data_IF_136072199813
#
_entry.id   IF_136072199813
#
_cell.length_a   1.000
_cell.length_b   1.000
_cell.length_c   1.000
_cell.angle_alpha   90.00
_cell.angle_beta   90.00
_cell.angle_gamma   90.00
#
_symmetry.space_group_name_H-M   'P 1'
#
loop_
_entity.id
_entity.type
_entity.pdbx_description
1 polymer ?
#
# COMPACT_ATOMS: atom_id res chain seq x y z
N UNK A 1 -65.14 48.31 33.52
CA UNK A 1 -64.93 47.24 34.73
C UNK A 1 -64.05 45.78 34.31
N UNK A 2 -62.69 45.76 34.90
CA UNK A 2 -61.88 45.15 34.45
C UNK A 2 -62.41 43.50 34.40
N UNK A 3 -61.14 43.12 33.59
CA UNK A 3 -60.11 42.08 34.00
C UNK A 3 -59.08 41.79 33.00
N UNK A 4 -57.62 41.50 33.15
CA UNK A 4 -56.72 41.48 32.45
C UNK A 4 -56.53 39.14 32.50
N UNK A 5 -56.37 38.83 31.95
CA UNK A 5 -56.32 37.64 31.64
C UNK A 5 -54.92 37.13 30.96
N UNK A 6 -53.80 37.09 31.76
CA UNK A 6 -52.49 36.44 31.90
C UNK A 6 -51.99 35.14 30.88
N UNK A 7 -51.90 35.34 29.20
CA UNK A 7 -51.20 33.84 29.20
C UNK A 7 -50.17 33.99 29.39
N UNK A 8 -49.44 32.69 30.36
CA UNK A 8 -48.16 32.08 30.66
C UNK A 8 -47.53 31.70 29.49
N UNK A 9 -46.19 32.10 29.30
CA UNK A 9 -45.63 31.42 28.12
C UNK A 9 -45.30 29.74 28.95
N UNK A 10 -45.34 28.54 27.78
CA UNK A 10 -44.82 27.43 27.80
C UNK A 10 -43.00 27.61 26.95
N UNK A 11 -41.97 27.30 28.11
CA UNK A 11 -40.47 27.39 27.95
C UNK A 11 -40.82 25.90 27.28
N UNK A 12 -40.21 26.04 25.93
CA UNK A 12 -39.60 24.74 25.40
C UNK A 12 -38.47 24.67 25.69
N UNK A 13 -38.32 23.55 26.59
CA UNK A 13 -36.54 22.95 26.77
C UNK A 13 -36.07 22.52 26.00
N UNK A 14 -35.19 22.98 24.35
CA UNK A 14 -34.31 22.64 23.76
C UNK A 14 -33.48 21.84 24.10
N UNK A 15 -33.26 20.51 24.24
CA UNK A 15 -32.44 19.82 24.23
C UNK A 15 -32.03 18.70 23.10
N UNK A 16 -31.50 19.72 22.16
CA UNK A 16 -30.60 19.27 20.94
C UNK A 16 -28.93 19.26 20.77
N UNK A 17 -29.08 17.80 20.89
CA UNK A 17 -27.36 17.78 21.18
C UNK A 17 -27.05 18.48 19.61
N UNK A 18 -25.67 19.09 19.91
CA UNK A 18 -24.93 19.55 19.37
C UNK A 18 -23.94 18.48 18.38
N UNK A 19 -23.85 17.31 17.86
CA UNK A 19 -23.03 16.72 17.26
C UNK A 19 -22.36 16.92 15.98
N UNK A 20 -21.31 17.75 15.91
CA UNK A 20 -20.80 18.70 14.63
C UNK A 20 -19.40 19.53 15.27
N UNK A 21 -18.60 18.11 15.78
CA UNK A 21 -16.93 18.17 15.27
C UNK A 21 -17.01 17.67 13.48
N UNK A 22 -16.85 18.64 12.80
CA UNK A 22 -16.39 18.73 11.15
C UNK A 22 -14.58 17.93 11.99
N UNK A 23 -14.42 16.84 11.73
CA UNK A 23 -13.05 16.78 11.89
C UNK A 23 -12.72 17.37 9.69
N UNK A 24 -11.86 17.73 9.92
CA UNK A 24 -11.56 18.30 8.68
C UNK A 24 -10.59 17.26 7.84
N UNK A 25 -11.21 16.88 6.45
CA UNK A 25 -10.12 15.60 5.62
C UNK A 25 -8.70 15.99 6.19
N UNK A 26 -7.81 15.01 6.66
CA UNK A 26 -6.44 14.52 6.69
C UNK A 26 -6.34 14.33 5.19
N UNK A 27 -5.87 15.51 4.30
CA UNK A 27 -5.09 15.23 3.34
C UNK A 27 -4.30 14.25 3.06
N UNK A 28 -4.43 13.49 2.73
CA UNK A 28 -2.84 12.28 2.39
C UNK A 28 -1.72 13.15 1.51
N UNK A 29 -1.19 14.22 2.27
CA UNK A 29 -0.12 15.27 1.54
C UNK A 29 0.69 14.33 1.54
N UNK A 30 1.83 14.55 0.25
CA UNK A 30 2.84 14.59 -0.14
C UNK A 30 3.89 13.52 0.96
N UNK A 31 3.84 12.31 0.62
CA UNK A 31 5.13 12.00 0.99
C UNK A 31 6.38 12.49 0.07
N UNK A 32 6.94 12.91 0.52
CA UNK A 32 8.59 13.65 0.04
C UNK A 32 9.44 12.59 0.52
N UNK A 33 9.71 11.45 -0.51
CA UNK A 33 10.66 10.36 -0.27
C UNK A 33 12.06 11.29 -0.66
N UNK A 34 13.02 12.12 0.16
CA UNK A 34 13.73 12.49 -0.03
C UNK A 34 14.73 11.08 0.01
N UNK A 35 15.15 10.37 -1.37
CA UNK A 35 15.94 9.50 -2.26
C UNK A 35 17.38 10.53 -1.57
N UNK A 36 18.13 10.08 -0.75
CA UNK A 36 19.77 10.48 -0.90
C UNK A 36 20.05 10.04 -2.27
N UNK A 37 20.79 10.86 -2.84
CA UNK A 37 21.82 10.33 -3.49
C UNK A 37 23.02 9.34 -3.97
N UNK A 38 22.53 8.61 -2.51
CA UNK A 38 23.97 7.64 -2.83
C UNK A 38 23.61 6.20 -3.02
N UNK A 39 22.18 5.68 -3.19
CA UNK A 39 21.35 4.99 -4.02
C UNK A 39 21.83 3.42 -3.22
N UNK A 40 22.92 3.20 -2.49
CA UNK A 40 23.46 1.74 -1.89
C UNK A 40 23.51 2.20 -0.29
N UNK A 41 22.57 1.62 0.23
CA UNK A 41 22.44 1.05 1.38
C UNK A 41 22.26 -0.35 1.44
N UNK A 42 23.33 -1.00 0.74
CA UNK A 42 23.61 -2.66 1.00
C UNK A 42 25.13 -2.32 2.26
N UNK A 43 24.29 -2.30 3.46
CA UNK A 43 25.22 -2.72 4.83
C UNK A 43 25.00 -4.12 4.57
N UNK A 44 25.31 -4.88 3.79
CA UNK A 44 25.37 -6.41 3.76
C UNK A 44 25.83 -6.68 5.02
N UNK A 45 25.33 -7.59 6.16
CA UNK A 45 25.95 -7.47 7.60
C UNK A 45 26.84 -8.72 7.34
N UNK A 46 28.55 -8.17 7.30
CA UNK A 46 29.37 -8.98 6.86
C UNK A 46 29.63 -10.19 6.55
N UNK A 47 29.46 -11.08 5.48
CA UNK A 47 30.16 -12.27 6.12
C UNK A 47 28.52 -13.42 6.04
N UNK A 48 27.35 -12.74 5.78
CA UNK A 48 25.98 -13.24 5.71
C UNK A 48 25.79 -13.64 4.17
N UNK A 49 25.42 -14.72 3.74
CA UNK A 49 24.56 -15.05 2.76
C UNK A 49 23.77 -14.23 2.20
N UNK A 50 23.17 -13.83 1.09
CA UNK A 50 21.78 -13.77 0.41
C UNK A 50 21.09 -13.90 1.57
N UNK A 51 20.44 -15.31 1.51
CA UNK A 51 18.98 -15.81 2.17
C UNK A 51 19.14 -15.35 3.41
N UNK A 52 20.41 -15.65 4.09
CA UNK A 52 20.48 -14.82 5.17
C UNK A 52 20.11 -13.85 5.94
N UNK A 53 20.70 -12.63 4.82
CA UNK A 53 20.17 -11.24 4.70
C UNK A 53 19.22 -11.42 4.89
N UNK A 54 18.44 -12.02 3.81
CA UNK A 54 17.01 -11.44 3.64
C UNK A 54 15.93 -12.17 4.67
N UNK A 55 16.43 -13.43 5.58
CA UNK A 55 15.89 -13.70 6.74
C UNK A 55 16.16 -12.84 7.62
N UNK A 56 17.05 -12.18 7.42
CA UNK A 56 17.06 -10.96 8.92
C UNK A 56 16.53 -9.61 8.69
N UNK A 57 16.30 -9.31 7.31
CA UNK A 57 15.50 -8.07 7.22
C UNK A 57 14.16 -8.49 7.29
N UNK A 58 13.54 -9.72 7.15
CA UNK A 58 12.22 -10.02 7.54
C UNK A 58 11.98 -9.70 8.89
N UNK A 59 12.89 -10.41 9.59
CA UNK A 59 13.28 -10.27 11.63
C UNK A 59 13.08 -9.02 11.74
N UNK A 60 13.34 -8.02 11.29
CA UNK A 60 13.73 -6.20 11.04
C UNK A 60 12.28 -5.87 10.39
N UNK A 61 11.42 -6.15 10.23
CA UNK A 61 10.02 -6.22 9.97
C UNK A 61 9.15 -6.07 11.64
N UNK A 62 9.86 -6.88 12.07
CA UNK A 62 9.08 -7.14 13.10
C UNK A 62 9.37 -5.71 14.22
N UNK A 63 8.41 -4.97 14.91
CA UNK A 63 8.73 -4.09 15.97
C UNK A 63 8.55 -4.64 17.15
N UNK A 64 7.95 -5.86 17.38
CA UNK A 64 7.80 -6.55 18.37
C UNK A 64 7.78 -8.46 18.50
N UNK A 65 8.36 -8.86 19.29
CA UNK A 65 7.71 -10.29 19.45
C UNK A 65 6.04 -10.54 19.94
N UNK A 66 5.36 -9.98 20.00
CA UNK A 66 4.15 -9.81 20.42
C UNK A 66 3.61 -9.90 19.48
N UNK A 67 2.09 -10.73 19.48
CA UNK A 67 1.20 -10.70 18.19
C UNK A 67 0.64 -9.19 18.39
N UNK A 68 0.43 -9.26 16.92
CA UNK A 68 -0.17 -7.86 16.37
C UNK A 68 -1.73 -7.91 17.35
N UNK A 69 -1.72 -6.74 17.85
CA UNK A 69 -3.59 -6.11 18.19
C UNK A 69 -3.88 -5.06 17.39
N UNK A 70 -5.09 -4.52 17.63
CA UNK A 70 -5.59 -3.52 17.15
C UNK A 70 -5.35 -2.49 17.81
N UNK A 71 -3.89 -1.88 17.44
CA UNK A 71 -3.40 -0.41 18.00
C UNK A 71 -2.57 0.36 17.12
N UNK A 72 -3.12 1.02 16.64
CA UNK A 72 -2.74 1.81 15.36
C UNK A 72 -1.22 2.61 15.81
N UNK A 73 -0.22 1.64 15.21
CA UNK A 73 1.25 2.35 15.83
C UNK A 73 1.38 3.53 14.75
N UNK A 74 1.76 4.58 15.15
CA UNK A 74 2.03 6.20 14.77
C UNK A 74 2.98 5.92 13.98
N UNK A 75 3.19 6.49 13.14
CA UNK A 75 4.80 6.85 11.81
C UNK A 75 5.40 7.13 13.15
N UNK A 76 6.97 6.71 12.53
CA UNK A 76 7.89 7.73 13.55
C UNK A 76 7.79 8.73 12.80
N UNK A 77 8.16 10.04 13.94
CA UNK A 77 8.04 11.57 13.67
C UNK A 77 9.61 11.59 12.84
N UNK A 78 9.61 13.31 11.97
CA UNK A 78 10.69 13.32 11.14
C UNK A 78 12.13 13.55 12.08
N UNK A 79 11.87 13.69 13.27
CA UNK A 79 13.33 13.57 14.42
C UNK A 79 13.17 12.04 15.25
N UNK A 80 12.65 10.69 14.60
CA UNK A 80 12.88 9.70 15.26
C UNK A 80 14.22 9.46 15.15
N UNK A 81 15.03 8.44 16.37
CA UNK A 81 16.12 8.07 15.66
C UNK A 81 16.01 6.79 15.38
N UNK A 82 17.54 6.65 14.54
CA UNK A 82 17.36 5.44 13.43
C UNK A 82 17.37 4.34 14.30
N UNK A 83 17.49 3.89 15.23
CA UNK A 83 17.37 2.92 16.40
C UNK A 83 16.10 2.55 17.03
N UNK A 84 15.08 3.36 16.70
CA UNK A 84 14.00 3.21 16.67
C UNK A 84 13.23 2.08 15.48
N UNK A 85 12.70 0.97 16.32
CA UNK A 85 12.38 0.06 15.38
C UNK A 85 11.19 -0.39 13.92
N UNK A 86 10.12 1.18 14.33
CA UNK A 86 9.58 1.44 13.28
C UNK A 86 10.20 1.84 12.10
N UNK A 87 11.48 2.88 12.41
CA UNK A 87 12.71 3.31 11.41
C UNK A 87 13.27 2.34 10.58
N UNK A 88 13.88 1.55 11.40
CA UNK A 88 14.42 -0.02 11.15
C UNK A 88 13.58 -1.20 9.87
N UNK A 89 12.35 -1.19 10.67
CA UNK A 89 11.14 -2.15 9.89
C UNK A 89 11.22 -1.29 8.57
N UNK A 90 10.91 -0.12 8.58
CA UNK A 90 10.30 0.78 6.94
C UNK A 90 11.74 0.63 6.20
N UNK A 91 12.81 0.70 6.71
CA UNK A 91 14.19 0.59 5.90
C UNK A 91 14.40 -1.22 5.49
N UNK A 92 14.18 -2.19 6.19
CA UNK A 92 14.16 -3.34 5.88
C UNK A 92 12.82 -3.61 4.73
N UNK A 93 12.15 -3.12 4.81
CA UNK A 93 10.88 -3.47 3.81
C UNK A 93 11.57 -2.66 2.43
N UNK A 94 12.51 -1.65 2.56
CA UNK A 94 13.20 -1.10 1.44
C UNK A 94 14.20 -1.85 0.91
N UNK A 95 14.72 -2.51 1.58
CA UNK A 95 15.73 -3.19 1.22
C UNK A 95 15.23 -4.55 0.15
N UNK A 96 14.04 -5.07 1.41
CA UNK A 96 13.64 -6.74 0.66
C UNK A 96 12.92 -5.66 -0.64
N UNK A 97 12.49 -4.79 -1.12
CA UNK A 97 11.57 -5.05 -2.01
C UNK A 97 13.14 -4.46 -3.37
N UNK A 98 14.42 -4.07 -2.30
CA UNK A 98 15.30 -3.97 -3.91
C UNK A 98 16.10 -5.47 -3.83
N UNK A 99 15.88 -6.20 -3.45
CA UNK A 99 15.85 -7.90 -3.82
C UNK A 99 14.92 -8.57 -4.77
N UNK A 100 13.82 -8.25 -5.05
CA UNK A 100 12.82 -8.48 -6.09
C UNK A 100 12.49 -10.24 -6.17
N UNK A 101 12.36 -10.09 -6.67
CA UNK A 101 11.50 -11.47 -6.81
C UNK A 101 12.53 -12.45 -6.04
N UNK A 102 13.75 -12.85 -5.72
CA UNK A 102 15.12 -13.21 -5.08
C UNK A 102 14.06 -13.13 -3.33
N UNK A 103 13.13 -12.31 -3.18
CA UNK A 103 12.91 -11.98 -1.93
C UNK A 103 11.48 -12.71 -1.68
N UNK A 104 10.75 -13.09 -2.78
CA UNK A 104 9.19 -13.98 -2.64
C UNK A 104 9.14 -15.34 -1.53
N UNK A 105 10.60 -16.48 -2.34
CA UNK A 105 10.67 -17.45 -1.16
C UNK A 105 10.64 -17.16 0.09
N UNK A 106 11.28 -16.69 0.40
CA UNK A 106 11.58 -16.12 2.16
C UNK A 106 10.15 -14.89 3.10
N UNK A 107 10.15 -13.90 1.72
CA UNK A 107 8.43 -13.71 2.49
C UNK A 107 7.36 -14.22 1.93
N UNK A 108 7.13 -15.13 1.05
CA UNK A 108 6.38 -16.32 1.60
C UNK A 108 6.15 -17.01 2.64
N UNK A 109 7.60 -17.77 3.02
CA UNK A 109 7.68 -18.64 4.40
C UNK A 109 7.14 -17.75 5.66
N UNK A 110 6.67 -16.06 5.50
CA UNK A 110 6.63 -15.49 6.60
C UNK A 110 5.34 -14.79 6.08
N UNK A 111 4.25 -15.48 5.55
CA UNK A 111 2.29 -15.44 5.53
C UNK A 111 2.21 -15.33 6.47
N UNK A 112 2.15 -16.29 7.54
CA UNK A 112 1.86 -16.59 8.43
C UNK A 112 2.61 -15.75 10.13
N UNK A 113 3.27 -15.11 9.67
CA UNK A 113 4.21 -14.34 10.66
C UNK A 113 3.12 -13.57 11.55
N UNK A 114 2.53 -13.29 12.49
CA UNK A 114 1.82 -12.46 13.18
C UNK A 114 2.07 -11.57 14.57
N UNK A 115 3.75 -11.75 14.17
CA UNK A 115 4.51 -10.29 14.91
C UNK A 115 4.41 -8.78 14.64
N UNK A 116 4.55 -8.52 15.66
CA UNK A 116 4.34 -6.65 15.11
C UNK A 116 4.80 -6.68 14.60
N UNK A 117 4.22 -5.90 13.21
CA UNK A 117 5.40 -4.78 12.52
C UNK A 117 4.79 -3.29 12.68
N UNK A 118 5.24 -2.18 11.50
CA UNK A 118 4.79 -1.17 10.89
C UNK A 118 3.41 -1.52 10.14
N UNK A 119 2.77 -0.31 10.31
CA UNK A 119 1.10 -0.10 9.32
C UNK A 119 1.87 0.27 7.64
N UNK A 120 1.86 -0.59 7.09
CA UNK A 120 2.26 -0.98 5.63
C UNK A 120 0.43 -0.56 4.99
N UNK A 121 -0.43 -0.79 5.48
CA UNK A 121 -1.88 -0.62 4.96
C UNK A 121 -2.60 0.33 5.84
N UNK A 122 -3.79 0.89 5.84
CA UNK A 122 -4.59 1.80 6.61
C UNK A 122 -5.14 1.13 7.99
N UNK A 123 -5.76 -0.13 7.39
CA UNK A 123 -6.46 -0.89 8.41
C UNK A 123 -5.62 -2.50 8.44
N UNK A 124 -5.41 -2.71 9.70
CA UNK A 124 -5.78 -4.18 9.99
C UNK A 124 -4.77 -5.29 8.68
N UNK A 125 -4.06 -6.33 9.36
CA UNK A 125 -3.69 -6.23 11.16
C UNK A 125 -2.09 -5.60 11.75
N UNK A 126 -1.35 -4.96 10.84
CA UNK A 126 -0.52 -5.06 11.05
C UNK A 126 0.83 -5.51 11.33
N UNK A 127 1.00 -6.97 10.77
CA UNK A 127 1.48 -7.99 11.19
C UNK A 127 3.47 -8.14 9.99
N UNK A 128 3.77 -8.94 10.58
CA UNK A 128 4.88 -9.14 9.71
C UNK A 128 4.41 -9.68 8.28
N UNK A 129 3.48 -10.75 8.28
CA UNK A 129 2.89 -11.55 7.32
C UNK A 129 2.10 -10.16 6.39
N UNK A 130 1.54 -9.61 6.71
CA UNK A 130 0.71 -8.13 6.05
C UNK A 130 1.87 -7.34 5.16
N UNK A 131 2.80 -6.97 6.32
CA UNK A 131 4.24 -6.60 5.51
C UNK A 131 4.97 -7.33 4.67
N UNK A 132 5.13 -8.49 4.46
CA UNK A 132 5.21 -9.14 3.65
C UNK A 132 4.54 -9.47 2.55
N UNK A 133 3.31 -9.72 2.82
CA UNK A 133 2.03 -9.56 1.39
C UNK A 133 2.45 -7.75 0.40
N UNK A 134 2.40 -7.23 1.50
CA UNK A 134 2.39 -5.72 1.02
C UNK A 134 3.80 -5.49 0.10
N UNK A 135 4.72 -6.29 1.04
CA UNK A 135 6.39 -5.64 -0.11
C UNK A 135 6.08 -6.97 -1.77
N UNK A 136 5.55 -7.77 -1.69
CA UNK A 136 5.19 -8.86 -2.51
C UNK A 136 4.53 -7.73 -3.76
N UNK A 137 3.20 -7.81 -2.91
CA UNK A 137 2.07 -7.28 -3.63
C UNK A 137 2.72 -5.66 -4.39
N UNK A 138 3.46 -4.78 -3.97
CA UNK A 138 4.12 -3.57 -4.62
C UNK A 138 5.13 -3.87 -5.47
N UNK A 139 5.67 -4.96 -5.42
CA UNK A 139 6.87 -5.28 -6.01
C UNK A 139 6.25 -6.10 -7.55
N UNK A 140 4.78 -6.54 -7.85
CA UNK A 140 4.00 -7.42 -8.30
C UNK A 140 3.49 -6.03 -9.37
N UNK A 141 2.97 -5.15 -8.38
CA UNK A 141 2.13 -3.86 -9.14
C UNK A 141 3.04 -3.03 -9.53
N UNK A 142 3.87 -2.93 -9.04
CA UNK A 142 5.36 -1.26 -9.44
C UNK A 142 4.49 -0.79 -9.84
N UNK A 143 3.35 0.01 -9.34
CA UNK A 143 2.84 1.14 -9.73
C UNK A 143 3.43 2.18 -9.94
N UNK A 144 3.09 3.20 -10.59
CA UNK A 144 4.05 4.50 -11.18
C UNK A 144 3.43 5.81 -9.82
N UNK A 145 4.60 6.56 -9.46
CA UNK A 145 4.58 7.39 -8.53
C UNK A 145 3.11 8.56 -8.75
N UNK A 146 3.32 8.97 -10.10
CA UNK A 146 1.86 9.59 -10.55
C UNK A 146 0.49 8.97 -10.44
N UNK A 147 0.71 7.62 -10.45
CA UNK A 147 -0.91 6.79 -10.33
C UNK A 147 -1.33 7.27 -8.68
N UNK A 148 -2.34 7.75 -9.14
CA UNK A 148 -3.66 8.17 -7.54
C UNK A 148 -3.22 7.57 -6.84
N UNK A 149 -3.38 8.01 -5.66
CA UNK A 149 -3.31 7.08 -4.46
C UNK A 149 -4.75 6.95 -3.31
N UNK A 150 -5.97 7.38 -4.18
CA UNK A 150 -7.39 7.24 -3.29
C UNK A 150 -7.72 5.66 -3.48
N UNK A 151 -8.52 5.66 -2.30
CA UNK A 151 -9.12 4.07 -2.76
C UNK A 151 -10.29 3.95 -3.19
N UNK A 152 -11.06 5.40 -3.74
CA UNK A 152 -12.35 5.55 -4.63
C UNK A 152 -12.00 6.79 -5.56
N UNK A 153 -12.73 6.45 -6.63
CA UNK A 153 -12.87 7.80 -7.67
C UNK A 153 -14.53 7.48 -8.27
N UNK A 154 -14.91 8.30 -8.55
CA UNK A 154 -16.01 8.78 -9.38
C UNK A 154 -15.98 7.76 -10.75
N UNK A 155 -16.70 6.34 -10.94
CA UNK A 155 -16.74 6.22 -12.65
C UNK A 155 -18.11 6.25 -13.33
N UNK A 156 -18.21 5.76 -14.56
CA UNK A 156 -19.34 5.73 -15.43
C UNK A 156 -20.69 5.65 -15.03
N UNK A 157 -20.72 4.81 -14.01
CA UNK A 157 -21.51 4.13 -13.47
C UNK A 157 -21.99 4.47 -11.77
N UNK A 158 -20.88 5.82 -11.48
CA UNK A 158 -21.40 6.08 -10.42
C UNK A 158 -20.44 6.75 -9.62
N UNK A 159 -20.30 7.13 -8.29
CA UNK A 159 -19.79 7.57 -7.89
C UNK A 159 -18.94 6.24 -6.80
N UNK A 160 -17.63 6.68 -6.13
CA UNK A 160 -17.18 5.76 -5.30
C UNK A 160 -16.84 4.41 -5.30
N UNK A 161 -16.35 4.31 -6.55
CA UNK A 161 -16.10 2.96 -7.35
C UNK A 161 -14.35 2.60 -6.18
N UNK A 162 -14.66 1.57 -5.94
CA UNK A 162 -13.44 1.19 -5.42
C UNK A 162 -12.73 0.79 -6.86
N UNK A 163 -10.93 1.55 -6.60
CA UNK A 163 -10.01 1.07 -7.21
C UNK A 163 -9.46 -0.11 -7.48
N UNK A 164 -9.41 -0.73 -8.81
CA UNK A 164 -9.41 -2.01 -8.55
C UNK A 164 -7.48 -2.48 -7.67
N UNK A 165 -6.52 -1.99 -7.57
CA UNK A 165 -5.68 -1.93 -6.96
C UNK A 165 -6.15 -2.29 -5.08
N UNK A 166 -6.92 -1.87 -4.76
CA UNK A 166 -7.44 -1.85 -3.39
C UNK A 166 -8.85 -2.57 -2.99
N UNK A 167 -9.34 -3.38 -4.50
CA UNK A 167 -10.14 -4.40 -4.35
C UNK A 167 -10.01 -5.19 -3.60
N UNK A 168 -11.34 -6.35 -3.13
CA UNK A 168 -10.92 -7.67 -2.43
C UNK A 168 -12.07 -8.69 -2.83
N UNK A 169 -11.71 -9.27 -4.12
CA UNK A 169 -10.80 -10.01 -4.22
C UNK A 169 -10.11 -9.09 -5.65
N UNK A 170 -8.31 -8.62 -5.60
CA UNK A 170 -7.81 -8.07 -6.20
C UNK A 170 -7.00 -9.18 -7.49
N UNK A 171 -6.41 -9.08 -8.59
CA UNK A 171 -5.59 -10.11 -8.99
C UNK A 171 -5.39 -11.48 -8.54
N UNK A 172 -5.23 -11.07 -7.20
CA UNK A 172 -4.57 -11.92 -6.26
C UNK A 172 -4.73 -11.39 -4.78
N UNK A 173 -4.94 -11.91 -3.45
CA UNK A 173 -5.29 -11.48 -2.00
C UNK A 173 -4.16 -12.23 -1.45
N UNK A 174 -4.27 -12.10 0.22
CA UNK A 174 -3.22 -12.87 0.99
C UNK A 174 -3.35 -13.96 0.74
N UNK A 175 -4.07 -14.66 0.64
CA UNK A 175 -4.14 -16.39 0.62
C UNK A 175 -3.71 -16.48 -0.46
N UNK A 176 -4.16 -16.29 -1.75
CA UNK A 176 -3.79 -16.39 -3.08
C UNK A 176 -2.86 -15.92 -3.99
N UNK A 177 -1.82 -14.83 -3.04
CA UNK A 177 -0.39 -14.66 -3.76
C UNK A 177 0.31 -16.12 -3.87
N UNK A 178 0.38 -16.47 -2.88
CA UNK A 178 1.44 -17.82 -2.88
C UNK A 178 1.33 -18.53 -4.08
N UNK A 179 0.11 -18.45 -4.40
CA UNK A 179 -0.68 -19.80 -5.88
C UNK A 179 -0.38 -18.93 -7.09
N UNK A 180 -0.73 -17.87 -6.85
CA UNK A 180 -0.47 -17.18 -8.16
C UNK A 180 1.11 -16.87 -8.25
N UNK A 181 2.10 -16.52 -7.46
CA UNK A 181 3.54 -16.91 -7.75
C UNK A 181 3.76 -17.93 -8.17
N UNK A 182 3.62 -19.18 -7.90
CA UNK A 182 3.74 -20.05 -7.72
C UNK A 182 3.56 -20.99 -10.06
N UNK A 183 2.82 -20.63 -10.08
CA UNK A 183 2.30 -20.93 -11.21
C UNK A 183 2.70 -19.62 -12.05
N UNK A 184 3.76 -18.93 -11.80
CA UNK A 184 4.65 -18.04 -12.73
C UNK A 184 6.17 -17.90 -11.96
N UNK A 185 6.33 -19.16 -11.62
CA UNK A 185 7.76 -19.72 -11.15
C UNK A 185 8.63 -19.36 -12.19
N UNK A 186 8.75 -19.51 -13.22
CA UNK A 186 9.20 -19.28 -14.32
C UNK A 186 9.45 -18.22 -15.00
N UNK A 187 8.34 -17.35 -14.67
CA UNK A 187 8.50 -15.78 -15.21
C UNK A 187 9.29 -14.77 -14.61
N UNK A 188 10.51 -13.88 -15.19
CA UNK A 188 10.86 -12.67 -14.48
C UNK A 188 9.67 -12.07 -13.62
N UNK A 189 10.29 -11.69 -12.87
CA UNK A 189 9.70 -10.02 -12.07
C UNK A 189 9.02 -9.00 -12.99
N UNK A 190 10.14 -8.69 -14.30
CA UNK A 190 8.97 -7.64 -15.53
C UNK A 190 8.04 -8.41 -15.93
N UNK A 191 7.68 -9.76 -16.69
CA UNK A 191 6.60 -10.58 -16.96
C UNK A 191 5.92 -10.10 -16.32
N UNK A 192 5.73 -10.27 -14.88
CA UNK A 192 4.95 -10.64 -13.98
C UNK A 192 4.27 -8.97 -13.67
N UNK A 193 5.23 -8.08 -13.37
CA UNK A 193 4.77 -7.06 -13.90
C UNK A 193 4.23 -6.15 -14.98
N UNK A 194 4.37 -6.50 -15.93
CA UNK A 194 3.29 -6.40 -17.35
C UNK A 194 2.40 -6.84 -16.66
N UNK A 195 2.24 -8.56 -16.66
CA UNK A 195 0.72 -9.04 -16.46
C UNK A 195 -0.23 -8.45 -15.47
N UNK A 196 0.27 -8.05 -13.69
CA UNK A 196 -0.43 -7.09 -13.10
C UNK A 196 -0.91 -5.96 -13.70
N UNK A 197 -0.04 -5.09 -14.37
CA UNK A 197 -0.61 -3.79 -15.12
C UNK A 197 -1.37 -3.97 -16.21
N UNK A 198 -1.21 -5.12 -16.81
CA UNK A 198 -2.76 -5.09 -18.03
C UNK A 198 -3.68 -5.65 -17.13
N UNK A 199 -3.73 -6.15 -16.41
CA UNK A 199 -4.68 -6.30 -15.34
C UNK A 199 -5.50 -5.14 -14.77
N UNK A 200 -5.32 -4.48 -14.34
CA UNK A 200 -5.14 -3.29 -13.50
C UNK A 200 -5.59 -2.41 -14.51
N UNK A 201 -4.60 -2.15 -15.67
CA UNK A 201 -5.46 -1.36 -16.82
C UNK A 201 -6.90 -1.52 -17.46
N UNK A 202 -7.10 -2.81 -17.40
CA UNK A 202 -8.47 -3.55 -17.65
C UNK A 202 -9.40 -3.25 -17.10
N UNK A 203 -9.56 -3.39 -15.58
CA UNK A 203 -10.00 -2.98 -14.40
C UNK A 203 -10.28 -1.36 -14.73
N UNK A 204 -9.35 -0.36 -14.18
CA UNK A 204 -9.60 0.98 -14.12
C UNK A 204 -10.58 1.33 -15.89
N UNK A 205 -10.43 0.64 -17.13
CA UNK A 205 -11.08 0.96 -18.07
C UNK A 205 -12.48 0.63 -17.62
N UNK A 206 -13.07 -0.53 -17.33
CA UNK A 206 -14.69 -1.07 -16.55
C UNK A 206 -15.09 0.00 -15.62
N UNK A 207 -14.30 0.90 -14.95
CA UNK A 207 -14.66 1.68 -14.05
C UNK A 207 -15.01 3.00 -15.07
N UNK A 208 -14.47 3.47 -15.98
CA UNK A 208 -14.91 4.35 -17.17
C UNK A 208 -14.08 5.32 -16.68
N UNK A 209 -14.58 7.32 -17.44
CA UNK A 209 -13.88 8.04 -16.77
C UNK A 209 -14.66 9.42 -17.17
N UNK A 210 -15.23 9.66 -16.34
CA UNK A 210 -16.57 10.48 -16.92
C UNK A 210 -16.36 11.75 -16.56
N UNK A 211 -14.97 12.18 -16.09
CA UNK A 211 -14.52 13.67 -16.15
C UNK A 211 -13.15 13.22 -17.26
N UNK A 212 -12.86 14.80 -18.31
CA UNK A 212 -11.91 14.78 -18.98
C UNK A 212 -10.51 14.79 -18.65
N UNK A 213 -10.14 14.84 -16.94
CA UNK A 213 -9.37 14.33 -15.97
C UNK A 213 -8.38 13.14 -15.85
N UNK A 214 -9.92 12.63 -15.61
CA UNK A 214 -9.95 10.68 -14.78
C UNK A 214 -8.95 10.12 -15.73
N UNK A 215 -8.78 10.64 -17.26
CA UNK A 215 -7.90 9.56 -17.66
C UNK A 215 -6.31 9.70 -17.21
N UNK A 216 -6.19 10.85 -17.08
CA UNK A 216 -5.20 11.33 -17.02
C UNK A 216 -4.22 11.04 -15.84
N UNK A 217 -5.37 10.94 -14.84
CA UNK A 217 -5.24 10.42 -13.63
C UNK A 217 -4.82 8.86 -13.28
N UNK A 218 -6.19 8.38 -13.87
CA UNK A 218 -6.09 6.97 -13.51
C UNK A 218 -5.69 6.17 -14.57
N UNK A 219 -5.18 5.89 -15.73
CA UNK A 219 -5.31 4.98 -16.94
C UNK A 219 -3.70 5.29 -17.51
N UNK A 220 -3.15 7.30 -18.27
CA UNK A 220 -2.04 7.04 -18.36
C UNK A 220 -1.05 6.78 -17.75
N UNK A 221 -0.78 7.28 -16.26
CA UNK A 221 0.42 6.20 -15.46
C UNK A 221 0.46 5.09 -15.69
N UNK A 222 -0.12 4.13 -15.82
CA UNK A 222 -0.23 2.88 -15.53
C UNK A 222 0.17 2.33 -16.96
N UNK A 223 -0.62 3.01 -18.21
CA UNK A 223 -0.14 2.56 -19.64
C UNK A 223 1.01 3.13 -19.84
N UNK A 224 1.83 4.33 -19.46
CA UNK A 224 3.04 4.85 -19.71
C UNK A 224 4.06 3.34 -19.10
N UNK A 225 3.45 3.25 -17.68
CA UNK A 225 4.59 2.45 -16.80
C UNK A 225 4.58 0.83 -17.53
N UNK A 226 3.27 0.39 -18.54
CA UNK A 226 3.58 -0.43 -18.49
C UNK A 226 4.56 -0.68 -20.31
N UNK A 227 4.44 0.66 -21.13
CA UNK A 227 5.37 0.61 -22.22
C UNK A 227 7.07 0.60 -21.49
N UNK A 228 6.52 1.34 -21.00
CA UNK A 228 8.06 1.68 -20.39
C UNK A 228 8.97 -0.11 -19.78
N UNK A 229 8.21 -0.70 -19.20
CA UNK A 229 8.35 -2.47 -18.90
C UNK A 229 8.08 -3.09 -19.97
N UNK A 230 7.52 -3.08 -21.03
CA UNK A 230 7.89 -4.19 -22.38
C UNK A 230 9.35 -3.70 -23.06
N UNK A 231 9.14 -1.92 -22.88
CA UNK A 231 10.87 -2.21 -23.90
C UNK A 231 11.98 -2.71 -23.15
N UNK A 232 11.96 -2.79 -21.62
CA UNK A 232 12.67 -2.79 -20.53
C UNK A 232 13.13 -4.14 -20.95
N UNK A 233 11.82 -4.90 -20.96
CA UNK A 233 11.48 -6.46 -21.42
C UNK A 233 12.75 -6.69 -22.75
N UNK A 234 12.59 -6.17 -23.66
CA UNK A 234 12.79 -6.40 -25.36
C UNK A 234 14.14 -6.07 -25.33
N UNK A 235 14.69 -4.86 -24.65
CA UNK A 235 16.26 -4.67 -24.54
C UNK A 235 16.97 -5.77 -23.74
N UNK A 236 16.60 -6.72 -23.16
CA UNK A 236 17.16 -7.07 -21.80
C UNK A 236 17.85 -8.66 -22.61
N UNK A 237 19.28 -8.78 -22.62
CA UNK A 237 20.00 -9.91 -23.53
C UNK A 237 19.26 -10.94 -23.11
N UNK A 238 18.79 -11.75 -24.32
CA UNK A 238 18.26 -13.33 -24.18
C UNK A 238 20.07 -14.45 -23.69
N UNK A 239 19.44 -14.74 -22.47
CA UNK A 239 20.84 -16.04 -22.33
C UNK A 239 20.83 -16.98 -23.38
N UNK A 240 22.41 -17.08 -23.77
CA UNK A 240 22.43 -18.05 -24.33
C UNK A 240 21.92 -19.46 -23.88
N UNK A 241 21.72 -20.11 -24.86
CA UNK A 241 20.81 -21.65 -24.58
C UNK A 241 22.05 -22.09 -24.46
#
# INVERSE_FOLDING_TARGET
MARAGILRACVVVATGLACSAEEPPLELGERDYVSDRSGQVTAVRAGMSQAETIDALIDDLAISNQRAGYSPISAPQRATPETDRRVIARRAATQLAAYGKTAFPALRRHMSDHRQSVAFRRVMPNDVSDACFCIMRNQIFNLPKDYVGSFYRDGVDGPMQSRPFFLEPTLFDHDTIGAWIDARANRSLTEMQIEALNWLIDEEKKIGFPEPGDREDFLDPLVRRLEALKAESASAPKKPD
#
